data_IF_162963517816
#
_entry.id   IF_162963517816
#
_cell.length_a   1.000
_cell.length_b   1.000
_cell.length_c   1.000
_cell.angle_alpha   90.00
_cell.angle_beta   90.00
_cell.angle_gamma   90.00
#
_symmetry.space_group_name_H-M   'P 1'
#
loop_
_entity.id
_entity.type
_entity.pdbx_description
1 polymer ?
#
# COMPACT_ATOMS: atom_id res chain seq x y z
N UNK A 1 -6.03 -12.03 19.39
CA UNK A 1 -5.46 -12.00 18.15
C UNK A 1 -4.09 -13.19 18.53
N UNK A 2 -3.92 -14.29 17.82
CA UNK A 2 -3.15 -15.26 18.02
C UNK A 2 -1.43 -14.50 17.22
N UNK A 3 -0.45 -14.97 18.13
CA UNK A 3 0.70 -14.50 17.85
C UNK A 3 1.39 -15.48 17.00
N UNK A 4 2.19 -15.37 15.89
CA UNK A 4 2.26 -16.40 14.48
C UNK A 4 3.76 -17.23 14.84
N UNK A 5 3.49 -18.16 15.16
CA UNK A 5 5.07 -18.91 15.59
C UNK A 5 5.52 -19.53 14.23
N UNK A 6 6.89 -19.84 13.96
CA UNK A 6 7.53 -21.10 13.35
C UNK A 6 8.30 -22.20 13.52
N UNK A 7 8.64 -23.68 13.37
CA UNK A 7 8.99 -24.11 14.11
C UNK A 7 9.45 -25.28 13.05
N UNK A 8 10.88 -25.16 13.50
CA UNK A 8 11.85 -26.11 12.93
C UNK A 8 12.49 -26.68 13.92
N UNK A 9 12.34 -28.33 13.30
CA UNK A 9 12.78 -29.66 13.72
C UNK A 9 12.57 -30.76 13.59
N UNK A 10 13.46 -31.45 12.80
CA UNK A 10 13.42 -32.34 12.48
C UNK A 10 12.98 -33.63 12.83
N UNK A 11 12.48 -34.14 13.75
CA UNK A 11 12.59 -34.77 14.73
C UNK A 11 10.76 -34.87 15.45
N UNK A 12 10.76 -33.72 15.52
CA UNK A 12 9.52 -33.05 16.24
C UNK A 12 8.28 -33.63 15.28
N UNK A 13 8.03 -33.16 14.24
CA UNK A 13 7.17 -32.95 12.94
C UNK A 13 6.73 -34.69 12.70
N UNK A 14 7.98 -35.90 12.82
CA UNK A 14 7.52 -36.73 12.22
C UNK A 14 6.53 -37.62 13.68
N UNK A 15 6.69 -37.47 14.99
CA UNK A 15 6.05 -37.53 15.73
C UNK A 15 5.09 -37.12 16.27
N UNK A 16 4.86 -36.13 15.60
CA UNK A 16 3.11 -34.67 15.48
C UNK A 16 2.19 -35.46 14.55
N UNK A 17 3.06 -35.54 13.27
CA UNK A 17 2.59 -36.39 12.11
C UNK A 17 1.45 -37.84 12.36
N UNK A 18 2.42 -39.07 13.42
CA UNK A 18 2.37 -39.60 13.35
C UNK A 18 1.38 -40.01 14.57
N UNK A 19 1.41 -39.32 15.76
CA UNK A 19 0.48 -39.55 17.16
C UNK A 19 -0.62 -38.33 16.88
N UNK A 20 -1.23 -38.37 16.69
CA UNK A 20 -2.49 -37.68 16.99
C UNK A 20 -2.81 -37.13 17.80
N UNK A 21 -2.75 -37.96 18.90
CA UNK A 21 -3.13 -37.19 20.34
C UNK A 21 -2.06 -36.13 21.08
N UNK A 22 -0.68 -36.52 20.82
CA UNK A 22 0.31 -35.69 20.57
C UNK A 22 0.20 -34.07 19.95
N UNK A 23 0.04 -34.03 18.65
CA UNK A 23 -0.72 -32.87 17.85
C UNK A 23 -1.52 -32.43 18.53
N UNK A 24 -2.76 -32.72 18.96
CA UNK A 24 -4.04 -32.31 19.64
C UNK A 24 -3.23 -31.41 21.20
N UNK A 25 -2.48 -32.42 21.69
CA UNK A 25 -1.94 -31.57 23.00
C UNK A 25 -1.16 -30.48 22.70
N UNK A 26 -0.28 -30.32 21.86
CA UNK A 26 0.56 -29.50 21.18
C UNK A 26 0.20 -28.28 20.82
N UNK A 27 -0.82 -28.80 19.74
CA UNK A 27 -1.65 -27.55 19.24
C UNK A 27 -2.71 -26.46 20.46
N UNK A 28 -3.22 -27.70 21.13
CA UNK A 28 -4.19 -26.95 22.34
C UNK A 28 -3.05 -26.31 23.41
N UNK A 29 -1.90 -26.39 23.78
CA UNK A 29 -0.84 -25.75 24.62
C UNK A 29 -0.79 -24.77 23.52
N UNK A 30 -0.48 -24.34 22.65
CA UNK A 30 0.21 -23.15 22.09
C UNK A 30 -1.96 -22.13 22.27
N UNK A 31 -2.52 -22.67 21.60
CA UNK A 31 -3.65 -21.85 21.05
C UNK A 31 -4.00 -21.73 22.70
N UNK A 32 -4.05 -22.40 23.63
CA UNK A 32 -4.66 -22.06 24.67
C UNK A 32 -3.51 -20.79 25.40
N UNK A 33 -2.78 -20.72 25.02
CA UNK A 33 -1.62 -19.44 25.34
C UNK A 33 -1.35 -18.13 24.30
N UNK A 34 -2.65 -18.15 23.04
CA UNK A 34 -2.90 -17.71 22.37
C UNK A 34 -1.41 -17.10 21.42
N UNK A 35 -0.57 -18.01 20.92
CA UNK A 35 -0.07 -18.70 19.92
C UNK A 35 -1.07 -19.79 18.99
N UNK A 36 0.14 -19.51 17.49
CA UNK A 36 -0.45 -20.48 16.74
C UNK A 36 0.63 -20.33 15.93
N UNK A 37 0.96 -21.82 15.68
CA UNK A 37 1.99 -22.61 14.90
C UNK A 37 1.36 -22.41 13.43
N UNK A 38 1.87 -21.78 12.59
CA UNK A 38 1.75 -21.59 11.52
C UNK A 38 2.86 -22.21 10.37
N UNK A 39 3.80 -22.60 10.70
CA UNK A 39 4.73 -22.95 9.93
C UNK A 39 5.59 -23.94 10.89
N UNK A 40 5.69 -25.08 10.05
CA UNK A 40 6.37 -26.11 10.39
C UNK A 40 7.31 -26.77 8.95
N UNK A 41 8.95 -26.57 9.67
CA UNK A 41 10.10 -27.25 8.64
C UNK A 41 10.62 -28.24 9.55
N UNK A 42 10.89 -28.74 8.58
CA UNK A 42 11.87 -30.10 9.12
C UNK A 42 13.63 -30.08 8.43
N UNK A 43 13.57 -28.94 7.86
CA UNK A 43 14.75 -28.58 7.76
C UNK A 43 14.93 -26.44 6.99
N UNK A 44 16.64 -26.20 7.08
CA UNK A 44 16.43 -24.94 6.15
C UNK A 44 16.02 -24.88 5.24
N UNK A 45 15.73 -25.62 4.20
CA UNK A 45 15.41 -25.19 2.92
C UNK A 45 13.60 -25.16 2.61
N UNK A 46 13.10 -26.39 3.21
CA UNK A 46 11.65 -26.25 3.52
C UNK A 46 11.27 -24.65 4.39
N UNK A 47 12.20 -24.65 5.32
CA UNK A 47 11.42 -23.35 6.00
C UNK A 47 11.66 -22.33 4.97
N UNK A 48 12.52 -22.04 4.07
CA UNK A 48 13.22 -21.21 3.21
C UNK A 48 12.25 -21.05 2.04
N UNK A 49 11.88 -22.08 1.56
CA UNK A 49 10.52 -22.36 0.46
C UNK A 49 9.56 -21.35 1.19
N UNK A 50 8.91 -21.31 2.37
CA UNK A 50 7.77 -20.77 3.05
C UNK A 50 8.04 -19.28 3.38
N UNK A 51 9.36 -18.80 2.37
CA UNK A 51 9.19 -17.42 3.39
C UNK A 51 8.80 -16.36 3.21
N UNK A 52 7.27 -16.19 2.06
CA UNK A 52 6.07 -15.60 2.48
C UNK A 52 5.62 -15.58 4.18
N UNK A 53 5.69 -16.81 4.53
CA UNK A 53 4.92 -17.22 5.75
C UNK A 53 5.79 -16.53 6.87
N UNK A 54 7.43 -16.88 6.75
CA UNK A 54 8.56 -16.94 7.82
C UNK A 54 8.27 -15.81 7.82
N UNK A 55 8.46 -14.60 6.87
CA UNK A 55 8.13 -13.28 6.96
C UNK A 55 6.93 -12.66 7.78
N UNK A 56 6.19 -13.55 8.20
CA UNK A 56 5.13 -13.03 9.09
C UNK A 56 4.81 -13.39 10.68
N UNK A 57 6.03 -14.22 11.07
CA UNK A 57 6.16 -14.56 12.31
C UNK A 57 6.34 -13.71 13.37
N UNK A 58 5.91 -14.23 14.71
CA UNK A 58 6.28 -13.23 15.54
C UNK A 58 7.57 -13.74 15.96
N UNK A 59 7.52 -14.89 16.41
CA UNK A 59 8.51 -15.82 16.62
C UNK A 59 9.12 -17.16 16.20
N UNK A 60 10.43 -17.69 16.55
CA UNK A 60 10.74 -18.79 15.88
C UNK A 60 11.15 -19.47 17.05
N UNK A 61 10.58 -20.97 16.50
CA UNK A 61 11.83 -22.28 17.90
C UNK A 61 12.34 -23.47 16.86
N UNK A 62 13.65 -23.46 17.49
CA UNK A 62 14.64 -24.05 16.98
C UNK A 62 14.82 -25.45 17.44
N UNK A 63 14.76 -26.46 16.92
CA UNK A 63 16.06 -27.71 17.04
C UNK A 63 17.20 -27.42 17.42
N UNK A 64 18.27 -27.60 17.87
CA UNK A 64 19.84 -27.21 18.00
C UNK A 64 20.49 -27.92 16.45
N UNK A 65 20.00 -29.39 16.69
CA UNK A 65 20.68 -30.13 14.98
C UNK A 65 19.17 -30.18 14.05
N UNK A 66 19.11 -29.20 13.13
CA UNK A 66 18.60 -29.51 11.65
C UNK A 66 19.16 -29.36 10.51
N UNK A 67 19.15 -30.32 9.53
CA UNK A 67 20.37 -29.99 8.39
C UNK A 67 19.54 -28.73 7.61
N UNK A 68 20.48 -28.76 6.59
CA UNK A 68 20.18 -27.56 5.47
C UNK A 68 19.20 -27.88 4.63
N UNK A 69 19.15 -29.16 4.27
CA UNK A 69 18.25 -30.05 3.44
C UNK A 69 17.98 -31.40 3.78
N UNK A 70 16.94 -31.79 3.64
CA UNK A 70 16.89 -33.29 4.22
C UNK A 70 17.32 -34.10 5.36
N UNK A 71 17.41 -35.01 5.71
CA UNK A 71 17.21 -35.75 7.07
C UNK A 71 18.71 -35.32 7.51
N UNK A 72 19.39 -34.90 8.72
CA UNK A 72 20.93 -34.55 8.87
C UNK A 72 21.47 -35.81 8.71
N UNK A 73 22.92 -35.97 8.31
CA UNK A 73 23.70 -36.40 7.56
C UNK A 73 24.71 -37.33 9.06
N UNK A 74 23.98 -36.82 10.22
CA UNK A 74 24.25 -37.12 11.24
C UNK A 74 23.75 -36.18 12.47
N UNK A 75 23.62 -36.99 14.04
CA UNK A 75 23.06 -36.33 14.72
C UNK A 75 23.62 -35.01 15.47
N UNK A 76 24.23 -34.51 14.54
CA UNK A 76 25.26 -33.41 15.16
C UNK A 76 25.39 -32.06 14.00
N UNK A 77 24.21 -32.19 12.82
CA UNK A 77 24.24 -31.72 11.49
C UNK A 77 23.36 -30.06 11.93
N UNK A 78 24.36 -28.97 12.04
CA UNK A 78 24.10 -27.46 12.56
C UNK A 78 23.84 -27.06 11.38
N UNK A 79 23.84 -27.62 10.41
CA UNK A 79 23.92 -26.98 8.70
C UNK A 79 23.00 -25.76 8.53
N UNK A 80 21.63 -26.04 9.16
CA UNK A 80 20.25 -25.45 8.98
C UNK A 80 20.29 -24.47 9.70
N UNK A 81 20.62 -24.32 10.79
CA UNK A 81 21.01 -23.41 11.90
C UNK A 81 21.67 -22.20 11.62
N UNK A 82 22.75 -22.25 10.94
CA UNK A 82 23.54 -21.55 10.72
C UNK A 82 23.28 -20.43 9.38
N UNK A 83 22.74 -20.89 8.58
CA UNK A 83 21.28 -20.46 7.71
C UNK A 83 20.19 -19.27 8.44
N UNK A 84 19.61 -20.31 9.19
CA UNK A 84 19.08 -19.52 10.08
C UNK A 84 19.27 -18.40 10.94
N UNK A 85 20.42 -18.22 12.01
CA UNK A 85 20.77 -17.68 12.38
C UNK A 85 21.07 -16.36 11.65
N UNK A 86 21.36 -16.92 10.39
CA UNK A 86 22.05 -15.58 9.75
C UNK A 86 21.01 -14.83 8.90
N UNK A 87 19.76 -15.32 8.43
CA UNK A 87 17.85 -14.83 8.36
C UNK A 87 17.73 -14.16 9.06
N UNK A 88 17.69 -14.58 11.06
CA UNK A 88 17.41 -14.03 11.68
C UNK A 88 18.09 -12.64 12.50
N UNK A 89 19.18 -12.46 11.56
CA UNK A 89 20.22 -10.93 12.14
C UNK A 89 20.15 -10.06 11.05
N UNK A 90 19.46 -10.64 9.79
CA UNK A 90 19.09 -9.97 8.63
C UNK A 90 17.47 -9.02 9.17
N UNK A 91 16.97 -10.05 9.45
CA UNK A 91 15.53 -9.27 10.10
C UNK A 91 15.66 -8.51 11.13
N UNK A 92 16.91 -8.64 12.12
CA UNK A 92 17.19 -7.77 12.76
C UNK A 92 17.76 -6.34 12.33
N UNK A 93 18.61 -6.30 11.47
CA UNK A 93 18.63 -5.26 10.80
C UNK A 93 17.44 -4.56 9.66
N UNK A 94 16.59 -5.42 9.77
CA UNK A 94 15.28 -5.04 8.80
C UNK A 94 14.71 -4.40 9.49
N UNK A 95 14.40 -3.66 11.05
CA UNK A 95 13.47 -3.43 11.58
C UNK A 95 12.77 -4.29 12.26
N UNK A 96 12.30 -5.58 12.27
CA UNK A 96 12.10 -6.82 12.25
C UNK A 96 12.40 -7.57 13.53
N UNK A 97 12.55 -7.57 14.85
CA UNK A 97 13.28 -8.33 15.48
C UNK A 97 12.06 -9.68 15.79
N UNK A 98 12.50 -10.78 15.19
CA UNK A 98 11.85 -12.02 15.32
C UNK A 98 12.18 -12.31 16.79
N UNK A 99 11.48 -12.79 17.61
CA UNK A 99 11.45 -13.68 18.90
C UNK A 99 12.42 -15.27 18.12
N UNK A 100 13.47 -15.74 18.85
CA UNK A 100 14.38 -16.93 18.49
C UNK A 100 13.88 -17.45 19.76
N UNK A 101 13.79 -18.71 19.86
CA UNK A 101 13.44 -19.89 21.20
C UNK A 101 14.74 -20.94 20.77
N UNK A 102 15.13 -21.67 21.48
CA UNK A 102 15.71 -23.23 21.43
C UNK A 102 14.73 -24.17 22.01
N UNK A 103 14.53 -25.30 21.48
CA UNK A 103 13.86 -26.33 22.24
C UNK A 103 14.60 -27.90 21.57
N UNK A 104 15.00 -28.41 22.73
CA UNK A 104 16.38 -29.68 22.36
C UNK A 104 16.43 -30.49 23.24
N UNK A 105 16.55 -31.56 22.78
CA UNK A 105 16.93 -32.94 23.25
C UNK A 105 18.02 -33.08 23.98
N UNK A 106 18.67 -31.74 24.06
CA UNK A 106 20.45 -32.23 24.36
C UNK A 106 20.86 -32.02 26.02
N UNK A 107 21.65 -32.32 26.71
CA UNK A 107 21.77 -32.01 27.90
C UNK A 107 22.37 -30.45 28.10
N UNK A 108 22.52 -30.13 29.41
CA UNK A 108 22.53 -28.61 29.86
C UNK A 108 24.07 -28.17 29.36
N UNK A 109 24.93 -29.38 29.44
CA UNK A 109 26.76 -28.77 28.89
C UNK A 109 26.68 -28.80 27.44
N UNK A 110 25.71 -29.59 26.63
CA UNK A 110 26.09 -29.42 25.58
C UNK A 110 24.94 -27.56 24.63
N UNK A 111 23.97 -27.36 25.80
CA UNK A 111 23.04 -26.55 25.77
C UNK A 111 24.05 -25.16 26.08
N UNK A 112 24.81 -25.20 27.51
CA UNK A 112 25.83 -24.66 27.57
C UNK A 112 26.89 -24.19 26.39
N UNK A 113 27.59 -24.97 25.74
CA UNK A 113 28.32 -25.16 24.87
C UNK A 113 27.97 -24.27 23.99
N UNK A 114 27.07 -24.48 23.39
CA UNK A 114 26.18 -23.87 21.93
C UNK A 114 26.30 -22.35 22.33
N UNK A 115 25.76 -22.07 23.24
CA UNK A 115 25.12 -20.64 24.00
C UNK A 115 26.93 -20.36 24.09
N UNK A 116 27.33 -20.40 24.28
CA UNK A 116 29.24 -19.77 23.98
C UNK A 116 29.21 -19.36 22.83
N UNK A 117 28.89 -19.94 21.81
CA UNK A 117 29.01 -19.99 20.30
C UNK A 117 28.06 -18.84 19.83
N UNK A 118 26.70 -18.92 20.56
CA UNK A 118 25.91 -17.82 20.17
C UNK A 118 24.98 -17.07 20.88
N UNK A 119 26.15 -16.24 21.90
CA UNK A 119 25.76 -15.68 22.78
C UNK A 119 24.61 -14.19 22.22
N UNK A 120 24.74 -13.54 21.14
CA UNK A 120 23.78 -12.47 20.97
C UNK A 120 22.41 -13.26 19.91
N UNK A 121 21.90 -14.12 19.68
CA UNK A 121 21.05 -14.86 19.21
C UNK A 121 20.25 -15.63 20.45
N UNK A 122 20.63 -15.77 21.01
CA UNK A 122 19.94 -16.79 22.00
C UNK A 122 20.40 -16.27 23.76
N UNK A 123 19.44 -16.51 24.87
CA UNK A 123 19.57 -15.67 26.26
C UNK A 123 19.22 -17.54 26.22
N UNK A 124 20.14 -17.78 28.05
CA UNK A 124 19.55 -19.02 29.13
C UNK A 124 17.93 -19.13 29.05
N UNK A 125 17.39 -17.97 29.23
CA UNK A 125 15.75 -17.85 28.81
C UNK A 125 15.45 -18.52 28.20
N UNK A 126 15.62 -18.58 27.25
CA UNK A 126 15.00 -18.49 25.64
C UNK A 126 15.19 -20.36 25.44
N UNK A 127 15.66 -21.04 25.89
CA UNK A 127 16.49 -22.39 25.47
C UNK A 127 15.27 -23.12 26.77
N UNK A 128 14.80 -24.02 26.02
CA UNK A 128 13.78 -25.46 26.64
C UNK A 128 14.45 -26.73 26.16
N UNK A 129 14.24 -27.56 27.40
CA UNK A 129 14.48 -29.00 26.63
C UNK A 129 13.10 -29.51 26.57
N UNK A 130 13.19 -30.71 25.15
CA UNK A 130 12.44 -31.52 25.02
C UNK A 130 11.78 -32.09 26.00
N UNK A 131 10.88 -31.67 26.98
CA UNK A 131 10.54 -32.63 28.12
C UNK A 131 8.85 -31.88 27.91
N UNK A 132 7.29 -32.92 28.13
CA UNK A 132 6.56 -32.42 28.10
C UNK A 132 6.01 -31.30 29.06
N UNK A 133 6.57 -31.55 30.03
CA UNK A 133 6.05 -30.16 31.06
C UNK A 133 6.37 -28.79 30.56
N UNK A 134 8.12 -28.70 29.86
CA UNK A 134 8.55 -27.45 29.88
C UNK A 134 7.89 -26.76 28.44
N UNK A 135 6.73 -27.42 27.50
CA UNK A 135 6.22 -27.31 26.32
C UNK A 135 5.78 -25.76 26.79
N UNK A 136 4.62 -26.72 27.44
CA UNK A 136 4.04 -25.40 28.18
C UNK A 136 4.66 -24.17 28.76
N UNK A 137 5.60 -24.21 29.01
CA UNK A 137 6.22 -23.02 30.04
C UNK A 137 6.91 -22.44 29.04
N UNK A 138 7.59 -22.74 27.46
CA UNK A 138 8.15 -22.27 26.83
C UNK A 138 6.87 -21.43 26.03
N UNK A 139 5.57 -22.25 25.87
CA UNK A 139 4.27 -21.10 25.29
C UNK A 139 4.28 -19.97 26.19
N UNK A 140 4.05 -20.09 27.02
CA UNK A 140 3.64 -18.81 28.35
C UNK A 140 5.21 -17.94 28.40
N UNK A 141 6.54 -18.56 28.36
CA UNK A 141 7.52 -17.63 28.38
C UNK A 141 7.18 -16.50 27.02
N UNK A 142 7.16 -17.57 25.67
CA UNK A 142 6.93 -17.08 24.11
C UNK A 142 6.05 -16.43 24.42
N UNK A 143 4.84 -16.61 25.37
CA UNK A 143 3.74 -15.70 24.99
C UNK A 143 4.13 -13.97 25.99
N UNK A 144 4.46 -14.35 26.95
CA UNK A 144 4.87 -13.23 28.09
C UNK A 144 5.84 -12.24 26.65
N UNK A 145 6.98 -12.50 26.53
CA UNK A 145 7.71 -11.95 25.91
C UNK A 145 7.50 -10.86 24.98
N UNK A 146 6.58 -12.19 24.60
CA UNK A 146 5.68 -11.23 23.11
C UNK A 146 4.65 -10.22 23.37
N UNK A 147 4.23 -10.20 24.36
CA UNK A 147 3.52 -9.48 25.10
C UNK A 147 4.56 -8.39 25.81
N UNK A 148 5.74 -8.52 26.31
CA UNK A 148 6.65 -7.59 27.23
C UNK A 148 7.48 -6.69 26.02
N UNK A 149 7.46 -7.41 24.82
CA UNK A 149 8.14 -6.48 23.80
C UNK A 149 6.69 -5.76 22.57
N UNK A 150 5.72 -5.36 23.54
CA UNK A 150 4.46 -5.03 22.66
C UNK A 150 4.48 -4.07 22.81
N UNK A 151 5.35 -3.05 22.38
CA UNK A 151 4.54 -1.72 21.84
C UNK A 151 3.84 -2.25 20.82
N UNK A 152 2.48 -1.31 20.44
CA UNK A 152 1.59 -1.45 19.40
C UNK A 152 2.43 -1.40 18.17
N UNK A 153 3.12 -0.25 18.05
CA UNK A 153 4.04 -0.18 16.96
C UNK A 153 4.55 -1.44 16.72
N UNK A 154 5.16 -2.07 17.33
CA UNK A 154 5.74 -3.33 16.74
C UNK A 154 4.84 -4.27 16.25
N UNK A 155 4.22 -4.61 16.94
CA UNK A 155 2.83 -5.39 16.39
C UNK A 155 2.49 -5.41 15.20
N UNK A 156 2.35 -4.21 14.79
CA UNK A 156 1.95 -3.80 13.46
C UNK A 156 2.99 -3.75 12.24
N UNK A 157 4.08 -2.79 12.81
CA UNK A 157 5.22 -3.68 11.80
C UNK A 157 5.23 -4.84 11.25
N UNK A 158 5.33 -6.23 12.44
CA UNK A 158 5.65 -7.22 12.03
C UNK A 158 4.43 -7.61 11.64
N UNK A 159 2.96 -7.62 11.70
CA UNK A 159 1.76 -8.07 10.68
C UNK A 159 1.55 -7.56 9.70
N UNK A 160 2.05 -6.26 9.47
CA UNK A 160 2.05 -5.50 8.68
C UNK A 160 3.37 -5.49 7.81
N UNK A 161 4.28 -6.07 7.39
CA UNK A 161 5.80 -5.93 7.36
C UNK A 161 5.49 -5.75 5.76
N UNK A 162 5.05 -6.55 4.92
CA UNK A 162 5.29 -6.51 3.43
C UNK A 162 4.34 -5.17 2.85
N UNK A 163 3.32 -4.74 3.38
CA UNK A 163 2.49 -3.75 3.36
C UNK A 163 3.30 -2.25 3.73
N UNK A 164 3.84 -2.13 4.96
CA UNK A 164 5.02 -1.39 4.70
C UNK A 164 6.18 -1.19 3.89
N UNK A 165 6.51 -2.55 3.76
CA UNK A 165 7.90 -2.46 2.71
C UNK A 165 7.18 -1.43 1.88
N UNK A 166 6.15 -2.25 1.02
CA UNK A 166 5.54 -1.92 -0.24
C UNK A 166 5.58 0.19 0.05
N UNK A 167 4.77 0.31 0.73
CA UNK A 167 4.73 1.59 1.31
C UNK A 167 6.29 2.34 1.30
N UNK A 168 7.36 1.70 2.21
CA UNK A 168 8.68 2.32 1.72
C UNK A 168 9.70 2.40 0.84
N UNK A 169 8.99 1.43 -0.34
CA UNK A 169 9.57 1.50 -1.68
C UNK A 169 9.11 2.72 -2.77
N UNK A 170 7.77 3.31 -2.43
CA UNK A 170 7.24 4.36 -2.68
C UNK A 170 8.02 5.79 -2.29
N UNK A 171 8.13 5.67 -0.82
CA UNK A 171 8.49 6.91 0.10
C UNK A 171 9.15 6.52 1.11
N UNK A 172 9.82 6.92 2.09
CA UNK A 172 9.76 6.60 3.07
C UNK A 172 8.30 7.48 4.35
N UNK A 173 8.08 8.86 3.64
CA UNK A 173 6.91 10.13 3.71
C UNK A 173 5.27 8.80 3.82
N UNK A 174 5.76 7.90 2.88
CA UNK A 174 4.83 7.07 2.73
C UNK A 174 4.48 5.82 3.63
N UNK A 175 5.71 5.20 3.95
CA UNK A 175 5.86 4.19 5.26
C UNK A 175 5.23 4.85 6.17
N UNK A 176 5.52 6.16 6.68
CA UNK A 176 5.33 6.84 7.98
C UNK A 176 3.72 7.43 7.92
N UNK A 177 3.30 7.74 6.88
CA UNK A 177 1.67 7.58 6.44
C UNK A 177 1.19 6.44 7.19
N UNK A 178 1.48 5.15 6.48
CA UNK A 178 0.97 4.17 6.51
C UNK A 178 1.13 3.39 8.09
N UNK A 179 2.14 3.59 8.74
CA UNK A 179 2.15 3.05 9.52
C UNK A 179 1.67 3.34 10.58
N UNK A 180 1.14 4.95 10.81
CA UNK A 180 -0.05 5.91 11.69
C UNK A 180 -0.85 5.60 11.14
N UNK A 181 -1.72 5.23 10.57
CA UNK A 181 -2.78 4.80 9.92
C UNK A 181 -3.08 3.10 10.33
N UNK A 182 -2.18 2.28 10.28
CA UNK A 182 -2.18 0.98 11.23
C UNK A 182 -2.25 1.31 12.24
N UNK A 183 -1.07 1.80 13.07
CA UNK A 183 -1.90 2.18 14.34
C UNK A 183 -3.03 2.44 14.78
N UNK A 184 -3.78 3.42 14.12
CA UNK A 184 -4.84 4.07 14.33
C UNK A 184 -5.94 2.78 14.10
N UNK A 185 -5.85 2.08 12.84
CA UNK A 185 -6.48 0.79 12.45
C UNK A 185 -6.75 -0.10 13.50
N UNK A 186 -5.67 -0.57 14.31
CA UNK A 186 -5.59 -1.93 14.48
C UNK A 186 -5.07 -1.61 16.53
N UNK A 187 -5.10 -0.50 16.89
CA UNK A 187 -4.75 -0.31 18.36
C UNK A 187 -5.87 -1.24 19.28
N UNK A 188 -5.28 -1.50 19.91
CA UNK A 188 -6.27 -2.54 20.81
C UNK A 188 -6.94 -2.16 22.12
N UNK A 189 -6.17 -0.81 22.49
CA UNK A 189 -6.65 -0.20 23.40
C UNK A 189 -8.08 0.50 23.31
N UNK A 190 -8.92 -0.09 22.05
CA UNK A 190 -9.77 0.85 21.26
C UNK A 190 -9.13 2.53 20.98
N UNK A 191 -9.76 2.74 19.95
CA UNK A 191 -10.08 3.49 18.74
C UNK A 191 -10.13 5.16 19.10
N UNK A 192 -9.15 5.43 19.76
CA UNK A 192 -8.85 6.83 20.37
C UNK A 192 -9.41 8.01 19.47
N UNK A 193 -10.85 8.28 19.10
CA UNK A 193 -10.76 8.67 18.22
C UNK A 193 -9.75 10.38 17.70
N UNK A 194 -9.06 10.54 18.69
CA UNK A 194 -8.51 11.82 18.22
C UNK A 194 -7.08 10.95 17.13
N UNK A 195 -7.06 9.84 17.12
CA UNK A 195 -6.11 9.50 16.17
C UNK A 195 -6.65 9.60 14.72
N UNK A 196 -7.34 8.66 14.81
CA UNK A 196 -8.28 8.65 13.18
C UNK A 196 -8.53 9.84 12.83
N UNK A 197 -8.80 10.78 14.05
CA UNK A 197 -9.10 12.55 12.88
C UNK A 197 -7.78 12.95 12.72
N UNK A 198 -6.63 12.52 13.11
CA UNK A 198 -5.43 13.20 13.17
C UNK A 198 -4.97 11.87 11.72
N UNK A 199 -5.00 11.32 11.61
CA UNK A 199 -4.38 10.08 10.38
C UNK A 199 -5.70 10.02 9.35
N UNK A 200 -6.50 10.06 8.98
CA UNK A 200 -7.39 10.08 8.05
C UNK A 200 -7.33 11.21 6.95
N UNK A 201 -6.15 12.36 7.15
CA UNK A 201 -6.13 12.95 5.91
C UNK A 201 -4.83 12.40 5.37
N UNK A 202 -4.01 11.74 5.85
CA UNK A 202 -2.99 10.68 5.48
C UNK A 202 -3.40 9.71 4.35
N UNK A 203 -4.37 9.19 4.12
CA UNK A 203 -4.52 8.78 2.87
C UNK A 203 -4.83 9.02 1.88
N UNK A 204 -5.65 10.63 1.48
CA UNK A 204 -4.93 11.53 0.94
C UNK A 204 -3.70 11.79 0.40
N UNK A 205 -2.87 11.97 1.84
CA UNK A 205 -0.93 12.36 1.20
C UNK A 205 -0.02 10.60 0.43
N UNK A 206 -1.38 9.67 0.69
CA UNK A 206 -0.47 8.22 0.33
C UNK A 206 -0.64 8.67 -1.38
N UNK A 207 -1.85 9.06 -1.29
CA UNK A 207 -2.33 8.88 -3.21
C UNK A 207 -1.76 10.42 -3.74
N UNK A 208 -1.90 11.56 -2.92
CA UNK A 208 -1.66 12.66 -3.94
C UNK A 208 0.21 13.42 -3.74
N UNK A 209 0.56 12.75 -2.51
CA UNK A 209 1.81 13.13 -2.13
C UNK A 209 2.73 12.21 -2.93
N UNK A 210 2.64 10.86 -2.19
CA UNK A 210 3.73 9.86 -2.34
C UNK A 210 3.33 8.84 -3.64
N UNK A 211 2.23 7.90 -3.95
CA UNK A 211 1.80 7.41 -5.14
C UNK A 211 1.91 8.25 -6.58
N UNK A 212 0.54 9.14 -6.39
CA UNK A 212 0.34 10.01 -7.63
C UNK A 212 1.87 10.33 -8.16
N UNK A 213 2.60 10.77 -7.43
CA UNK A 213 3.64 11.89 -7.31
C UNK A 213 4.89 10.81 -8.15
N UNK A 214 5.29 9.28 -7.37
CA UNK A 214 5.92 8.63 -7.92
C UNK A 214 6.13 8.12 -8.95
N UNK A 215 4.31 7.62 -9.39
CA UNK A 215 3.61 7.02 -10.88
C UNK A 215 4.02 8.26 -11.95
N UNK A 216 4.33 9.23 -11.59
CA UNK A 216 4.47 10.68 -12.63
C UNK A 216 6.12 10.46 -12.87
N UNK A 217 6.60 10.52 -11.73
CA UNK A 217 8.17 10.17 -11.69
C UNK A 217 8.84 9.43 -12.90
N UNK A 218 8.05 8.22 -12.47
CA UNK A 218 8.90 6.85 -13.04
C UNK A 218 7.63 6.55 -14.48
N UNK A 219 6.68 7.62 -14.95
CA UNK A 219 5.95 7.92 -15.95
C UNK A 219 4.53 6.44 -16.64
N UNK A 220 4.88 5.85 -15.34
CA UNK A 220 3.96 5.29 -15.08
C UNK A 220 2.39 5.61 -15.18
N UNK A 221 1.95 6.72 -14.78
CA UNK A 221 0.75 8.08 -15.38
C UNK A 221 1.63 9.53 -16.08
N UNK A 222 1.02 9.87 -16.67
CA UNK A 222 0.89 11.41 -17.64
C UNK A 222 1.59 12.33 -16.36
N UNK A 223 2.14 13.56 -16.65
CA UNK A 223 1.86 14.08 -15.71
C UNK A 223 0.68 14.77 -15.25
N UNK A 224 -0.10 14.57 -14.74
CA UNK A 224 -1.80 14.70 -14.07
C UNK A 224 -1.32 15.50 -13.10
N UNK A 225 -2.08 16.88 -12.78
CA UNK A 225 -2.17 17.14 -10.78
C UNK A 225 -3.61 16.89 -10.52
N UNK A 226 -4.25 15.84 -10.24
CA UNK A 226 -5.09 15.66 -9.82
C UNK A 226 -5.96 14.22 -9.77
N UNK A 227 -6.12 13.52 -8.84
CA UNK A 227 -6.29 11.52 -8.92
C UNK A 227 -7.59 12.30 -9.93
N UNK A 228 -8.55 12.93 -9.93
CA UNK A 228 -9.59 12.60 -11.09
C UNK A 228 -9.49 12.49 -12.39
N UNK A 229 -8.33 13.16 -12.51
CA UNK A 229 -7.85 13.03 -14.03
C UNK A 229 -6.80 11.66 -14.00
N UNK A 230 -6.40 11.07 -13.17
CA UNK A 230 -6.05 9.59 -13.23
C UNK A 230 -6.85 8.53 -13.45
N UNK A 231 -7.52 8.96 -12.51
CA UNK A 231 -9.07 8.18 -12.51
C UNK A 231 -9.73 8.48 -14.38
N UNK A 232 -10.19 9.24 -14.70
CA UNK A 232 -10.54 9.79 -15.82
C UNK A 232 -9.81 9.12 -17.07
N UNK A 233 -8.75 9.32 -17.12
CA UNK A 233 -7.45 8.76 -18.30
C UNK A 233 -7.78 6.86 -18.10
N UNK A 234 -8.31 6.32 -16.47
CA UNK A 234 -7.75 5.03 -16.89
C UNK A 234 -9.33 4.30 -16.93
N UNK A 235 -10.34 5.14 -16.76
CA UNK A 235 -11.60 4.43 -17.09
C UNK A 235 -12.37 5.01 -18.58
N UNK A 236 -12.00 6.32 -19.02
CA UNK A 236 -12.37 6.81 -20.74
C UNK A 236 -10.87 6.50 -21.42
N UNK A 237 -9.70 5.67 -20.78
CA UNK A 237 -8.80 6.05 -22.13
C UNK A 237 -8.31 7.55 -22.31
N UNK A 238 -8.77 8.53 -21.86
CA UNK A 238 -8.61 9.71 -22.18
C UNK A 238 -8.98 10.63 -21.40
N UNK A 239 -7.96 11.77 -20.83
CA UNK A 239 -8.04 12.64 -20.01
C UNK A 239 -7.58 14.06 -20.65
N UNK A 240 -8.35 14.85 -20.59
CA UNK A 240 -7.95 16.31 -20.88
C UNK A 240 -7.29 17.26 -18.99
N UNK A 241 -6.42 17.69 -19.09
CA UNK A 241 -6.03 18.02 -17.77
C UNK A 241 -6.46 19.59 -17.95
N UNK A 242 -6.50 20.23 -16.95
CA UNK A 242 -6.83 21.74 -16.40
C UNK A 242 -5.98 22.31 -17.11
N UNK A 243 -4.63 21.90 -17.52
CA UNK A 243 -3.81 22.83 -18.20
C UNK A 243 -3.60 22.80 -19.47
N UNK A 244 -4.71 22.17 -20.04
CA UNK A 244 -5.37 21.93 -21.22
C UNK A 244 -4.55 20.50 -22.20
N UNK A 245 -3.56 19.80 -21.75
CA UNK A 245 -2.92 19.16 -22.34
C UNK A 245 -3.80 17.43 -22.22
N UNK A 246 -3.42 17.00 -23.60
CA UNK A 246 -4.68 15.55 -23.81
C UNK A 246 -3.61 14.47 -23.63
N UNK A 247 -4.09 13.80 -22.84
CA UNK A 247 -3.70 12.28 -22.30
C UNK A 247 -4.15 10.81 -23.14
N UNK A 248 -3.63 10.22 -23.76
CA UNK A 248 -4.68 8.75 -24.12
C UNK A 248 -3.88 7.66 -23.61
N UNK A 249 -4.56 6.45 -23.19
CA UNK A 249 -3.90 5.09 -23.51
C UNK A 249 -3.76 4.86 -24.91
N UNK A 250 -3.21 3.75 -24.97
CA UNK A 250 -2.68 3.37 -26.24
C UNK A 250 -3.70 2.15 -26.65
N UNK A 251 -4.17 2.07 -28.19
CA UNK A 251 -5.50 0.73 -28.59
C UNK A 251 -4.70 -0.24 -28.20
N UNK A 252 -5.51 -1.15 -26.98
CA UNK A 252 -5.86 -2.58 -26.63
C UNK A 252 -4.76 -2.47 -25.22
N UNK A 253 -4.58 -1.11 -24.54
CA UNK A 253 -3.84 -1.01 -23.77
C UNK A 253 -5.02 -0.96 -22.34
N UNK A 254 -4.33 -1.25 -21.38
CA UNK A 254 -5.25 -1.10 -19.74
C UNK A 254 -3.92 -0.98 -18.96
N UNK A 255 -4.52 1.33 -18.13
CA UNK A 255 -3.58 1.52 -17.32
C UNK A 255 -3.61 0.24 -15.92
N UNK A 256 -5.17 0.48 -15.50
CA UNK A 256 -5.74 -0.41 -14.24
C UNK A 256 -6.89 -1.50 -14.70
N UNK A 257 -6.52 -2.41 -14.26
CA UNK A 257 -7.92 -3.61 -13.90
C UNK A 257 -9.22 -2.83 -13.72
N UNK A 258 -10.10 -3.14 -13.67
CA UNK A 258 -11.40 -2.41 -13.86
C UNK A 258 -11.47 -2.32 -12.49
N UNK A 259 -11.33 -3.59 -11.02
CA UNK A 259 -10.93 -3.13 -9.88
C UNK A 259 -10.58 -2.24 -9.02
N UNK A 260 -9.26 -2.10 -9.61
CA UNK A 260 -8.29 -1.27 -8.86
C UNK A 260 -8.12 0.25 -9.63
N UNK A 261 -8.83 0.54 -10.51
CA UNK A 261 -9.42 1.70 -11.07
C UNK A 261 -10.54 2.01 -10.26
N UNK A 262 -11.44 1.57 -10.03
CA UNK A 262 -12.90 1.63 -9.17
C UNK A 262 -12.04 2.01 -8.21
N UNK A 263 -11.17 1.65 -7.14
CA UNK A 263 -10.37 2.09 -5.85
C UNK A 263 -10.00 2.78 -6.42
N UNK A 264 -9.03 3.62 -7.11
CA UNK A 264 -8.38 4.49 -7.22
C UNK A 264 -9.35 6.03 -7.43
N UNK A 265 -9.87 5.47 -8.50
CA UNK A 265 -10.39 7.07 -8.67
C UNK A 265 -11.50 7.53 -8.32
N UNK A 266 -12.43 5.97 -7.63
CA UNK A 266 -14.17 6.45 -7.28
C UNK A 266 -14.50 6.36 -6.02
N UNK A 267 -13.58 5.45 -5.91
CA UNK A 267 -13.87 5.27 -4.21
C UNK A 267 -12.97 5.67 -2.62
N UNK A 268 -11.81 5.76 -3.35
CA UNK A 268 -10.40 6.73 -2.35
C UNK A 268 -10.94 7.86 -2.28
N UNK A 269 -11.19 8.32 -3.75
CA UNK A 269 -10.66 9.81 -4.33
C UNK A 269 -12.50 10.78 -3.21
N UNK A 270 -13.50 9.88 -3.68
CA UNK A 270 -14.37 10.25 -2.88
C UNK A 270 -14.40 10.73 -1.53
N UNK A 271 -14.36 9.14 -1.21
CA UNK A 271 -14.23 9.07 0.45
C UNK A 271 -13.35 9.72 1.15
N UNK A 272 -11.83 10.10 0.53
CA UNK A 272 -10.64 10.92 1.19
C UNK A 272 -11.21 12.68 1.27
N UNK A 273 -12.14 12.69 0.10
CA UNK A 273 -12.23 14.02 -0.26
C UNK A 273 -13.42 14.52 0.78
N UNK A 274 -14.62 13.68 0.88
CA UNK A 274 -16.02 13.88 1.81
C UNK A 274 -15.00 14.13 3.29
N UNK A 275 -14.34 13.18 3.56
CA UNK A 275 -13.58 13.31 4.85
C UNK A 275 -12.95 14.34 5.08
N UNK A 276 -12.09 15.28 3.96
CA UNK A 276 -11.17 16.28 4.59
C UNK A 276 -12.06 17.18 4.50
N UNK A 277 -13.09 17.75 3.07
CA UNK A 277 -13.76 18.97 3.21
C UNK A 277 -15.29 18.95 3.68
N UNK A 278 -15.24 19.45 4.80
CA UNK A 278 -16.90 19.72 5.32
C UNK A 278 -17.68 20.88 4.12
N UNK A 279 -18.28 20.41 3.34
CA UNK A 279 -19.44 20.55 2.96
C UNK A 279 -20.70 20.90 3.01
N UNK A 280 -21.87 21.61 3.37
CA UNK A 280 -22.48 21.60 3.76
C UNK A 280 -23.53 20.49 3.02
N UNK A 281 -24.61 19.86 3.57
CA UNK A 281 -25.36 18.63 2.65
C UNK A 281 -25.06 17.12 2.21
N UNK A 282 -26.09 16.58 2.44
CA UNK A 282 -26.22 15.06 1.98
C UNK A 282 -24.32 14.43 1.42
N UNK A 283 -23.77 14.60 2.05
CA UNK A 283 -22.58 14.34 2.14
C UNK A 283 -22.08 13.34 3.01
N UNK A 284 -21.43 11.72 3.05
CA UNK A 284 -21.27 11.33 4.03
C UNK A 284 -20.08 11.69 4.88
N UNK A 285 -20.56 11.96 6.39
CA UNK A 285 -18.93 12.00 7.25
C UNK A 285 -18.73 11.34 7.53
N UNK A 286 -17.35 10.58 7.15
CA UNK A 286 -16.79 9.77 7.66
C UNK A 286 -16.04 9.62 9.17
N UNK A 287 -16.08 10.89 9.28
CA UNK A 287 -15.79 11.39 10.52
C UNK A 287 -16.82 11.27 11.57
N UNK A 288 -17.60 12.07 11.38
CA UNK A 288 -19.18 11.99 11.92
C UNK A 288 -19.71 10.67 11.91
N UNK A 289 -19.67 10.11 10.99
CA UNK A 289 -20.14 8.40 11.15
C UNK A 289 -19.20 7.36 11.96
N UNK A 290 -18.37 7.80 12.30
CA UNK A 290 -16.89 6.80 13.18
C UNK A 290 -17.27 7.21 14.51
N UNK A 291 -17.45 8.50 14.70
CA UNK A 291 -17.40 9.00 16.01
C UNK A 291 -18.93 8.86 16.69
N UNK A 292 -20.10 8.79 15.74
CA UNK A 292 -21.93 8.24 16.24
C UNK A 292 -21.72 6.37 16.51
N UNK A 293 -21.09 5.77 15.66
CA UNK A 293 -21.53 4.61 15.75
C UNK A 293 -20.13 3.83 16.37
N UNK A 294 -19.03 4.47 16.93
CA UNK A 294 -17.81 3.83 16.87
C UNK A 294 -17.27 2.50 16.13
N UNK A 295 -18.36 2.49 14.75
CA UNK A 295 -17.91 1.70 13.90
C UNK A 295 -16.07 2.14 12.63
N UNK A 296 -15.27 1.65 13.46
CA UNK A 296 -14.32 1.33 12.62
C UNK A 296 -14.17 1.12 11.28
N UNK A 297 -14.84 -0.05 10.82
CA UNK A 297 -14.83 -0.77 9.58
C UNK A 297 -14.36 0.18 8.24
N UNK A 298 -15.18 1.33 8.21
CA UNK A 298 -15.72 1.92 7.00
C UNK A 298 -13.64 2.76 7.15
N UNK A 299 -13.06 2.62 8.21
CA UNK A 299 -12.08 2.90 7.81
C UNK A 299 -10.66 2.58 7.95
N UNK A 300 -10.62 1.10 8.41
CA UNK A 300 -10.45 -0.56 7.64
C UNK A 300 -10.51 -0.50 6.19
N UNK A 301 -11.43 -0.42 5.92
CA UNK A 301 -12.08 -0.96 4.46
C UNK A 301 -11.31 0.30 3.44
N UNK A 302 -10.90 1.87 3.90
CA UNK A 302 -10.30 2.89 3.50
C UNK A 302 -8.75 2.10 3.16
N UNK A 303 -8.25 1.71 4.80
CA UNK A 303 -7.17 0.96 4.69
C UNK A 303 -6.95 -0.10 3.46
N UNK A 304 -7.35 -0.93 3.23
CA UNK A 304 -7.15 -2.36 2.89
C UNK A 304 -7.30 -1.72 1.11
N UNK A 305 -8.18 -0.81 0.74
CA UNK A 305 -8.40 -0.28 -0.62
C UNK A 305 -6.58 0.65 -1.04
N UNK A 306 -6.29 1.10 0.24
CA UNK A 306 -5.01 1.99 0.14
C UNK A 306 -4.15 0.68 -0.24
N UNK A 307 -3.59 -0.14 0.06
CA UNK A 307 -3.23 -1.58 0.35
C UNK A 307 -3.11 -2.10 -0.59
N UNK A 308 -4.36 -1.99 -1.79
CA UNK A 308 -4.49 -3.29 -2.70
C UNK A 308 -3.76 -1.81 -4.48
N UNK A 309 -3.55 -0.47 -3.77
CA UNK A 309 -3.14 0.13 -4.50
C UNK A 309 -2.00 0.41 -4.59
N UNK A 310 -1.20 -0.07 -3.65
CA UNK A 310 0.37 0.07 -2.91
C UNK A 310 0.74 -1.35 -3.72
N UNK A 311 -0.22 -2.18 -3.49
CA UNK A 311 0.39 -3.58 -4.34
C UNK A 311 -0.20 -3.51 -6.29
N UNK A 312 -1.06 -2.74 -6.54
CA UNK A 312 -1.25 -2.48 -7.29
C UNK A 312 0.24 -1.59 -8.34
N UNK A 313 0.60 -0.62 -8.09
CA UNK A 313 1.84 0.10 -8.12
C UNK A 313 2.82 -0.87 -8.29
N UNK A 314 3.10 -1.78 -6.90
CA UNK A 314 4.34 -2.35 -7.09
C UNK A 314 4.21 -3.71 -7.97
N UNK A 315 3.53 -4.00 -8.37
CA UNK A 315 3.17 -4.97 -9.51
C UNK A 315 3.72 -4.45 -10.59
N UNK A 316 3.02 -3.19 -11.07
CA UNK A 316 2.82 -3.22 -12.74
C UNK A 316 4.67 -1.69 -12.33
N UNK A 317 4.78 -1.35 -11.60
CA UNK A 317 5.89 0.07 -11.73
C UNK A 317 6.82 -0.64 -12.96
N UNK A 318 7.47 -1.13 -12.75
CA UNK A 318 8.83 -1.73 -13.65
C UNK A 318 8.52 -2.03 -15.46
N UNK A 319 7.53 -2.53 -15.09
CA UNK A 319 6.76 -3.39 -16.86
C UNK A 319 6.27 -1.38 -17.18
N UNK A 320 5.54 -0.99 -16.37
CA UNK A 320 4.86 0.48 -17.13
C UNK A 320 5.83 1.35 -17.53
N UNK A 321 6.63 1.50 -16.57
CA UNK A 321 7.88 2.58 -16.40
C UNK A 321 8.78 2.30 -17.33
N UNK A 322 9.16 1.35 -17.81
CA UNK A 322 9.88 0.78 -19.16
C UNK A 322 9.31 1.09 -20.67
N UNK A 323 7.79 0.44 -20.11
CA UNK A 323 6.76 0.80 -21.39
C UNK A 323 5.94 1.41 -21.21
N UNK A 324 6.07 3.01 -20.88
CA UNK A 324 4.48 3.56 -20.51
C UNK A 324 3.55 3.39 -22.21
N UNK A 325 2.16 3.31 -21.44
CA UNK A 325 0.93 2.82 -22.21
C UNK A 325 0.30 4.10 -22.73
N UNK A 326 0.60 4.80 -22.18
CA UNK A 326 0.17 6.45 -22.68
C UNK A 326 0.91 7.56 -23.35
N UNK A 327 0.43 8.27 -24.08
CA UNK A 327 0.93 9.48 -24.84
C UNK A 327 0.44 10.33 -24.92
N UNK A 328 1.11 11.82 -25.15
CA UNK A 328 0.18 13.04 -25.22
C UNK A 328 -0.12 13.47 -26.36
N UNK A 329 -1.50 13.80 -26.70
CA UNK A 329 -1.56 13.75 -27.94
C UNK A 329 -1.45 14.78 -28.93
N UNK A 330 0.01 15.34 -29.36
CA UNK A 330 0.32 16.21 -29.78
C UNK A 330 -1.12 17.16 -30.57
N UNK A 331 -1.38 18.19 -30.17
CA UNK A 331 -2.94 19.23 -30.40
C UNK A 331 -2.97 18.82 -31.69
N UNK A 332 -3.74 18.25 -32.45
CA UNK A 332 -4.25 18.68 -33.67
C UNK A 332 -5.40 20.05 -33.67
N UNK A 333 -5.17 20.58 -32.53
CA UNK A 333 -5.80 21.47 -31.40
C UNK A 333 -5.27 22.92 -31.58
N UNK A 334 -4.62 23.37 -32.65
CA UNK A 334 -4.20 24.51 -33.34
C UNK A 334 -5.40 25.31 -33.42
N UNK A 335 -5.68 26.51 -32.56
CA UNK A 335 -6.12 27.80 -33.48
C UNK A 335 -5.76 27.75 -35.21
N UNK A 336 -6.84 27.44 -35.93
CA UNK A 336 -6.37 27.83 -37.52
C UNK A 336 -7.20 28.73 -38.03
N UNK A 337 -7.02 29.77 -39.05
CA UNK A 337 -8.00 30.23 -40.16
C UNK A 337 -8.11 29.34 -41.38
N UNK A 338 -9.50 29.42 -41.36
CA UNK A 338 -10.69 28.59 -42.08
C UNK A 338 -11.17 29.96 -43.14
N UNK A 339 -10.12 30.43 -44.45
CA UNK A 339 -10.65 31.89 -44.79
C UNK A 339 -10.48 33.35 -43.51
N UNK A 340 -11.53 33.95 -44.03
CA UNK A 340 -11.63 34.62 -42.96
C UNK A 340 -12.04 34.52 -41.73
N UNK A 341 -12.42 33.35 -41.14
CA UNK A 341 -12.90 33.21 -40.11
C UNK A 341 -11.97 31.90 -39.09
N UNK A 342 -11.70 32.30 -37.71
CA UNK A 342 -10.86 31.56 -37.02
C UNK A 342 -11.51 30.47 -36.17
N UNK A 343 -11.40 29.68 -36.66
CA UNK A 343 -11.58 28.18 -35.98
C UNK A 343 -10.78 27.82 -34.74
N UNK A 344 -11.13 27.68 -33.39
CA UNK A 344 -10.55 27.50 -32.27
C UNK A 344 -10.77 26.18 -31.55
N UNK A 345 -10.24 25.56 -30.36
CA UNK A 345 -10.14 24.82 -30.28
C UNK A 345 -10.28 25.04 -28.44
N UNK A 346 -11.60 24.86 -28.14
CA UNK A 346 -12.03 24.85 -26.10
C UNK A 346 -10.91 24.25 -25.80
N UNK A 347 -9.83 24.80 -24.86
CA UNK A 347 -9.83 24.04 -24.20
C UNK A 347 -10.13 24.53 -22.62
N UNK A 348 -10.55 25.35 -22.06
CA UNK A 348 -10.67 25.42 -20.47
C UNK A 348 -12.40 26.01 -20.89
N UNK A 349 -13.06 25.77 -19.73
CA UNK A 349 -14.37 26.44 -19.17
C UNK A 349 -14.67 26.64 -17.71
N UNK A 350 -15.34 27.79 -17.73
CA UNK A 350 -14.81 28.19 -16.29
C UNK A 350 -16.52 29.09 -15.93
N UNK A 351 -17.38 29.69 -15.18
CA UNK A 351 -18.39 30.29 -14.88
C UNK A 351 -18.74 30.91 -15.93
N UNK A 352 -17.51 32.03 -16.29
CA UNK A 352 -17.55 33.41 -17.24
C UNK A 352 -16.97 33.47 -17.97
N UNK A 353 -16.14 32.09 -18.65
CA UNK A 353 -15.05 32.28 -19.79
C UNK A 353 -15.22 30.75 -20.55
N UNK A 354 -14.92 31.09 -21.54
CA UNK A 354 -14.53 29.54 -22.62
C UNK A 354 -12.82 30.12 -22.94
N UNK A 355 -12.27 29.12 -23.12
CA UNK A 355 -10.99 29.75 -23.50
C UNK A 355 -9.81 29.07 -24.34
N UNK A 356 -9.85 29.24 -25.49
CA UNK A 356 -9.03 28.86 -26.51
C UNK A 356 -7.81 28.78 -26.01
N UNK A 357 -6.28 28.35 -26.99
CA UNK A 357 -5.00 28.73 -26.95
C UNK A 357 -4.08 30.47 -26.55
N UNK A 358 -5.01 31.14 -27.71
CA UNK A 358 -4.95 32.59 -27.71
C UNK A 358 -6.30 33.55 -27.34
N UNK A 359 -7.42 32.71 -27.23
CA UNK A 359 -8.33 33.52 -26.99
C UNK A 359 -9.46 33.26 -26.06
N UNK A 360 -10.03 34.31 -24.88
CA UNK A 360 -11.05 34.40 -24.20
C UNK A 360 -12.28 34.70 -24.82
N UNK A 361 -13.38 33.56 -24.51
CA UNK A 361 -14.63 33.77 -24.95
C UNK A 361 -15.43 34.42 -24.08
N UNK A 362 -16.27 35.26 -24.01
CA UNK A 362 -17.31 35.23 -23.05
C UNK A 362 -18.32 34.18 -23.14
N UNK A 363 -18.78 33.77 -21.89
CA UNK A 363 -19.39 32.66 -21.83
C UNK A 363 -21.13 32.85 -22.35
N UNK A 364 -21.70 32.49 -23.16
CA UNK A 364 -23.29 32.54 -23.64
C UNK A 364 -23.57 31.06 -22.75
N UNK A 365 -24.63 31.39 -21.87
CA UNK A 365 -24.98 30.73 -20.57
C UNK A 365 -26.06 29.44 -21.84
N UNK A 366 -26.64 30.18 -22.97
CA UNK A 366 -27.38 29.23 -23.45
C UNK A 366 -26.94 28.21 -24.66
N UNK A 367 -25.48 28.50 -24.50
CA UNK A 367 -25.07 27.47 -25.00
C UNK A 367 -24.28 26.70 -24.11
N UNK A 368 -23.69 25.17 -24.52
CA UNK A 368 -22.93 23.81 -23.58
C UNK A 368 -21.86 23.98 -24.44
N UNK A 369 -20.66 24.77 -23.87
CA UNK A 369 -19.11 24.40 -24.50
C UNK A 369 -18.57 23.24 -23.53
N UNK A 370 -17.63 22.53 -24.35
CA UNK A 370 -17.05 21.48 -23.93
C UNK A 370 -16.00 21.91 -24.29
N UNK A 371 -14.91 20.88 -23.39
CA UNK A 371 -13.52 21.12 -23.53
C UNK A 371 -13.14 20.09 -25.16
N UNK A 372 -12.41 20.38 -25.98
CA UNK A 372 -12.29 19.87 -27.50
C UNK A 372 -13.51 20.45 -28.25
N UNK A 373 -13.75 20.89 -28.01
CA UNK A 373 -15.34 21.45 -29.36
C UNK A 373 -14.92 22.10 -30.21
N UNK A 374 -14.88 22.56 -31.21
CA UNK A 374 -13.98 23.47 -32.23
C UNK A 374 -15.88 24.43 -32.45
N UNK A 375 -15.16 25.89 -32.48
CA UNK A 375 -15.81 27.23 -32.41
C UNK A 375 -15.05 27.83 -33.54
N UNK A 376 -16.11 27.97 -34.52
CA UNK A 376 -15.90 28.94 -35.85
C UNK A 376 -16.18 30.64 -35.17
N UNK A 377 -15.27 31.46 -35.26
CA UNK A 377 -15.09 32.61 -34.49
C UNK A 377 -15.09 33.75 -36.19
N UNK A 378 -16.31 34.28 -36.83
CA UNK A 378 -16.40 35.21 -37.39
C UNK A 378 -15.24 36.83 -37.12
N UNK A 379 -15.62 37.06 -35.65
CA UNK A 379 -14.94 38.55 -35.50
C UNK A 379 -14.01 38.29 -33.95
N UNK A 380 -13.20 38.97 -33.90
CA UNK A 380 -12.95 39.23 -32.03
C UNK A 380 -12.27 40.41 -31.76
N UNK A 381 -12.12 40.72 -30.96
CA UNK A 381 -11.52 41.96 -30.19
C UNK A 381 -9.89 41.90 -29.44
N UNK A 382 -9.68 43.12 -29.71
CA UNK A 382 -7.66 43.13 -28.59
C UNK A 382 -8.60 43.08 -27.36
N UNK A 383 -7.99 41.74 -26.80
CA UNK A 383 -7.82 41.52 -24.53
C UNK A 383 -7.08 42.73 -24.07
N UNK A 384 -7.63 43.74 -23.64
CA UNK A 384 -7.68 44.41 -22.89
C UNK A 384 -7.49 44.37 -21.53
N UNK A 385 -7.54 43.03 -21.05
CA UNK A 385 -7.68 42.61 -19.57
C UNK A 385 -6.37 42.10 -18.59
N UNK A 386 -6.27 41.84 -17.49
CA UNK A 386 -5.20 41.67 -16.74
C UNK A 386 -4.83 39.70 -17.72
N UNK A 387 -5.18 39.62 -18.46
CA UNK A 387 -4.59 38.20 -18.79
C UNK A 387 -4.15 38.38 -20.23
N UNK A 388 -4.17 39.51 -20.64
CA UNK A 388 -4.07 39.78 -22.36
C UNK A 388 -2.48 39.32 -22.78
N UNK A 389 -1.73 39.02 -21.76
CA UNK A 389 -0.40 38.33 -22.29
C UNK A 389 -0.55 37.33 -23.08
N UNK A 390 -1.54 36.40 -21.66
CA UNK A 390 -2.17 34.65 -22.33
C UNK A 390 -2.99 34.40 -23.24
N UNK A 391 -3.42 35.68 -23.31
CA UNK A 391 -5.12 35.86 -24.34
C UNK A 391 -5.00 36.85 -24.86
N UNK A 392 -4.50 37.41 -26.30
CA UNK A 392 -4.51 38.71 -26.63
C UNK A 392 -5.56 38.62 -27.26
N UNK A 393 -6.33 37.71 -27.67
CA UNK A 393 -7.91 38.08 -28.33
C UNK A 393 -9.29 37.89 -27.14
N UNK A 394 -9.84 38.58 -27.47
CA UNK A 394 -11.40 38.37 -26.75
C UNK A 394 -12.73 38.71 -27.66
N UNK A 395 -13.28 37.80 -27.13
CA UNK A 395 -14.43 37.14 -27.80
C UNK A 395 -15.92 37.52 -26.89
N UNK A 396 -16.28 38.51 -27.09
CA UNK A 396 -17.94 38.42 -26.55
C UNK A 396 -19.24 38.12 -26.95
N UNK A 397 -19.61 36.89 -27.12
CA UNK A 397 -20.70 36.08 -27.17
C UNK A 397 -22.00 37.20 -28.14
N UNK A 398 -22.30 38.01 -26.95
CA UNK A 398 -23.04 38.87 -27.26
C UNK A 398 -22.94 40.16 -28.85
N UNK A 399 -21.60 39.93 -29.11
CA UNK A 399 -21.58 41.37 -30.28
C UNK A 399 -21.16 40.16 -31.15
N UNK A 400 -20.27 39.17 -31.17
CA UNK A 400 -19.51 38.21 -32.32
C UNK A 400 -20.42 37.14 -32.47
N UNK A 401 -20.16 36.37 -33.95
CA UNK A 401 -21.23 35.60 -34.14
C UNK A 401 -20.13 34.36 -33.75
N UNK A 402 -20.39 33.26 -33.11
CA UNK A 402 -19.80 32.20 -33.00
C UNK A 402 -20.49 30.71 -33.16
N UNK A 403 -20.21 29.57 -33.73
CA UNK A 403 -20.78 28.51 -34.35
C UNK A 403 -19.96 27.36 -34.20
N UNK A 404 -20.78 26.05 -33.53
CA UNK A 404 -19.82 24.81 -33.68
C UNK A 404 -19.83 24.47 -35.03
N UNK A 405 -18.29 23.69 -35.01
CA UNK A 405 -17.98 23.53 -36.29
C UNK A 405 -18.23 21.89 -36.68
#
# INVERSE_FOLDING_TARGET
MNYRIGWIDDQLWDVISVDKQYKDLFQKTFNDSGLEVVLFATDWDSFNKQKGEANRLDAVIFDMNFAKTGNPKDDNDKSGLTYCLSWIDEQKNSSRPILCYLYSGRDEEQIKDFLKDYPESFSQDNVFRKELGKLAMMAKKIKKDLDDDNSSEKRIRRRFYREIELAREVSPECEKYLQSILLAAFNENGIEQLEIEKTIGFFRDIFEKCILVKCKEEKILPPLDALGEASTLAFSKEVICKNGCKYRIKEDSILMDTATSYLYGKVLNIMVNDAMHVKDGLRMEIRKHIQQTSDINIYRGMLFMTLSILQWYHDNREQLSNNPIWYEVESEDSDYLDGADLIVTVKFVNEKFVFSKNIKIKRNYSYSYRIGMKLRIKQKDENTGYDKEKYPYYVDCFKHTIEEE
#
